data_IF_168862839397
#
_entry.id   IF_168862839397
#
_cell.length_a   1.000
_cell.length_b   1.000
_cell.length_c   1.000
_cell.angle_alpha   90.00
_cell.angle_beta   90.00
_cell.angle_gamma   90.00
#
_symmetry.space_group_name_H-M   'P 1'
#
loop_
_entity.id
_entity.type
_entity.pdbx_description
1 polymer ?
#
# COMPACT_ATOMS: atom_id res chain seq x y z
N UNK A 1 -46.14 2.43 -20.13
CA UNK A 1 -46.92 1.31 -20.41
C UNK A 1 -45.76 0.57 -21.63
N UNK A 2 -45.78 -0.39 -21.65
CA UNK A 2 -44.90 -1.60 -22.39
C UNK A 2 -43.55 -1.19 -23.49
N UNK A 3 -42.33 -1.64 -22.99
CA UNK A 3 -41.44 -2.31 -23.52
C UNK A 3 -40.87 -3.82 -23.32
N UNK A 4 -41.80 -4.87 -24.17
CA UNK A 4 -41.13 -6.32 -24.13
C UNK A 4 -41.30 -6.77 -25.16
N UNK A 5 -40.37 -7.10 -25.55
CA UNK A 5 -39.33 -7.83 -27.35
C UNK A 5 -38.60 -7.53 -27.20
N UNK A 6 -37.01 -8.19 -26.27
CA UNK A 6 -37.08 -9.74 -27.05
C UNK A 6 -37.08 -10.13 -28.54
N UNK A 7 -35.88 -10.61 -29.31
CA UNK A 7 -35.97 -11.65 -29.87
C UNK A 7 -34.35 -11.49 -30.30
N UNK A 8 -33.29 -12.66 -30.01
CA UNK A 8 -32.18 -12.97 -30.84
C UNK A 8 -30.96 -13.33 -30.02
N UNK A 9 -30.74 -14.43 -29.33
CA UNK A 9 -29.94 -15.28 -30.13
C UNK A 9 -28.85 -15.88 -30.04
N UNK A 10 -28.01 -16.47 -29.34
CA UNK A 10 -26.55 -16.72 -29.59
C UNK A 10 -26.20 -18.07 -28.75
N UNK A 11 -25.54 -19.02 -29.45
CA UNK A 11 -25.57 -20.65 -28.89
C UNK A 11 -24.15 -21.02 -27.73
N UNK A 12 -23.84 -20.17 -26.45
CA UNK A 12 -22.90 -20.66 -25.66
C UNK A 12 -23.61 -21.75 -24.49
N UNK A 13 -23.99 -22.59 -25.03
CA UNK A 13 -24.02 -24.01 -24.11
C UNK A 13 -22.41 -24.59 -23.96
N UNK A 14 -21.89 -24.10 -23.84
CA UNK A 14 -20.41 -25.07 -23.88
C UNK A 14 -20.92 -26.04 -22.43
N UNK A 15 -21.25 -26.92 -22.56
CA UNK A 15 -21.13 -28.67 -21.40
C UNK A 15 -20.00 -28.95 -21.13
N UNK A 16 -19.57 -28.67 -20.79
CA UNK A 16 -17.38 -29.60 -20.04
C UNK A 16 -18.16 -30.66 -19.34
N UNK A 17 -18.22 -31.83 -19.78
CA UNK A 17 -18.40 -32.94 -19.18
C UNK A 17 -17.06 -33.45 -18.80
N UNK A 18 -17.15 -33.54 -17.41
CA UNK A 18 -16.09 -33.60 -16.53
C UNK A 18 -15.57 -35.49 -16.80
N UNK A 19 -14.40 -35.87 -17.16
CA UNK A 19 -14.14 -37.11 -17.02
C UNK A 19 -14.13 -37.77 -15.47
N UNK A 20 -14.62 -38.58 -14.85
CA UNK A 20 -14.41 -39.26 -13.75
C UNK A 20 -12.92 -39.08 -13.36
N UNK A 21 -12.60 -38.39 -12.53
CA UNK A 21 -11.63 -38.72 -11.68
C UNK A 21 -11.74 -37.78 -10.67
N UNK A 22 -11.60 -38.97 -9.22
CA UNK A 22 -11.62 -37.71 -8.41
C UNK A 22 -10.44 -36.97 -7.48
N UNK A 23 -11.15 -35.71 -7.56
CA UNK A 23 -10.00 -34.31 -7.14
C UNK A 23 -10.82 -33.52 -6.40
N UNK A 24 -10.80 -33.19 -5.08
CA UNK A 24 -11.48 -32.39 -4.37
C UNK A 24 -11.19 -31.18 -4.81
N UNK A 25 -12.00 -30.19 -5.57
CA UNK A 25 -11.72 -28.97 -6.54
C UNK A 25 -12.47 -27.83 -5.22
N UNK A 26 -10.60 -27.02 -4.76
CA UNK A 26 -10.74 -25.60 -3.97
C UNK A 26 -11.59 -25.08 -4.57
N UNK A 27 -12.96 -25.21 -3.99
CA UNK A 27 -13.65 -23.51 -4.91
C UNK A 27 -13.16 -22.42 -3.36
N UNK A 28 -12.71 -21.85 -3.53
CA UNK A 28 -12.10 -20.52 -3.44
C UNK A 28 -11.63 -19.44 -4.38
N UNK A 29 -11.65 -19.09 -5.38
CA UNK A 29 -11.40 -18.15 -6.28
C UNK A 29 -12.31 -17.31 -5.29
N UNK A 30 -11.60 -15.67 -5.08
CA UNK A 30 -11.96 -14.89 -4.25
C UNK A 30 -11.77 -14.59 -3.04
N UNK A 31 -10.84 -15.00 -2.12
CA UNK A 31 -10.08 -14.27 -1.12
C UNK A 31 -9.43 -13.96 -1.24
N UNK A 32 -9.44 -11.98 -1.18
CA UNK A 32 -8.86 -11.27 -1.16
C UNK A 32 -7.11 -11.55 -0.59
N UNK A 33 -6.61 -11.90 -0.66
CA UNK A 33 -5.08 -11.65 0.04
C UNK A 33 -4.91 -10.52 0.52
N UNK A 34 -5.96 -10.40 1.84
CA UNK A 34 -5.72 -9.47 3.14
C UNK A 34 -4.36 -10.38 3.87
N UNK A 35 -3.04 -9.67 3.05
CA UNK A 35 -2.18 -10.18 4.00
C UNK A 35 -2.26 -10.12 5.42
N UNK A 36 -1.93 -11.07 6.02
CA UNK A 36 -2.52 -11.20 7.23
C UNK A 36 -1.28 -10.27 8.36
N UNK A 37 -2.09 -9.54 9.27
CA UNK A 37 -2.15 -8.26 9.48
C UNK A 37 -1.27 -8.41 10.40
N UNK A 38 0.15 -8.96 10.81
CA UNK A 38 0.76 -8.52 11.58
C UNK A 38 1.11 -8.25 13.11
N UNK A 39 -0.11 -8.79 13.50
CA UNK A 39 -1.06 -9.43 15.10
C UNK A 39 -0.95 -10.77 14.94
N UNK A 40 0.56 -10.55 16.12
CA UNK A 40 1.32 -12.20 16.37
C UNK A 40 -0.03 -13.53 16.92
N UNK A 41 -0.29 -14.13 16.12
CA UNK A 41 -0.53 -15.44 16.67
C UNK A 41 0.79 -15.72 17.39
N UNK A 42 0.97 -15.78 18.40
CA UNK A 42 1.95 -16.08 18.80
C UNK A 42 1.90 -18.14 19.25
N UNK A 43 2.76 -18.44 18.27
CA UNK A 43 3.22 -19.50 18.01
C UNK A 43 4.00 -19.39 19.47
N UNK A 44 3.92 -20.38 20.57
CA UNK A 44 4.96 -20.22 21.36
C UNK A 44 6.14 -20.66 21.18
N UNK A 45 7.20 -20.29 20.87
CA UNK A 45 8.49 -20.16 20.72
C UNK A 45 9.26 -19.44 19.48
N UNK A 46 8.87 -18.01 19.41
CA UNK A 46 10.36 -17.16 18.68
C UNK A 46 9.31 -15.90 18.51
N UNK A 47 9.56 -14.45 19.19
CA UNK A 47 8.58 -13.40 19.31
C UNK A 47 9.29 -12.36 18.31
N UNK A 48 10.21 -12.74 17.30
CA UNK A 48 10.71 -12.16 16.41
C UNK A 48 10.26 -12.12 14.68
N UNK A 49 10.79 -11.22 14.25
CA UNK A 49 9.96 -11.32 12.62
C UNK A 49 10.92 -12.23 12.07
N UNK A 50 10.49 -13.09 11.14
CA UNK A 50 11.16 -14.32 10.33
C UNK A 50 12.84 -13.58 9.57
N UNK A 51 12.51 -12.59 9.04
CA UNK A 51 13.93 -11.58 8.82
C UNK A 51 15.13 -11.73 10.25
N UNK A 52 14.55 -11.24 11.41
CA UNK A 52 15.40 -11.56 12.45
C UNK A 52 15.76 -12.49 12.52
N UNK A 53 15.57 -13.33 12.62
CA UNK A 53 16.06 -15.53 12.66
C UNK A 53 17.26 -15.71 11.48
N UNK A 54 17.10 -15.16 10.04
CA UNK A 54 17.68 -15.16 9.11
C UNK A 54 19.08 -14.48 9.51
N UNK A 55 18.60 -13.14 10.20
CA UNK A 55 19.79 -12.16 10.42
C UNK A 55 20.93 -13.22 11.57
N UNK A 56 20.09 -13.36 12.63
CA UNK A 56 21.01 -14.07 13.63
C UNK A 56 21.53 -15.51 13.38
N UNK A 57 20.70 -16.37 12.48
CA UNK A 57 20.96 -17.44 12.30
C UNK A 57 22.55 -17.56 10.92
N UNK A 58 22.83 -16.33 10.22
CA UNK A 58 24.12 -16.00 9.43
C UNK A 58 24.71 -14.96 9.93
N UNK A 59 25.81 -15.63 10.59
CA UNK A 59 27.38 -15.11 11.58
C UNK A 59 27.64 -13.60 10.28
N UNK A 60 27.89 -14.06 9.17
CA UNK A 60 28.46 -12.94 8.07
C UNK A 60 27.05 -12.28 7.29
N UNK A 61 25.83 -12.40 7.78
CA UNK A 61 25.01 -11.27 6.93
C UNK A 61 25.38 -9.70 6.91
N UNK A 62 25.34 -9.39 5.87
CA UNK A 62 25.33 -8.02 5.97
C UNK A 62 24.53 -7.02 6.44
N UNK A 63 25.18 -5.77 7.46
CA UNK A 63 24.70 -5.25 8.44
C UNK A 63 23.91 -4.03 7.75
N UNK A 64 24.25 -3.86 6.89
CA UNK A 64 23.76 -2.84 5.82
C UNK A 64 22.08 -3.14 5.24
N UNK A 65 22.07 -4.03 5.21
CA UNK A 65 21.02 -5.15 4.53
C UNK A 65 20.07 -4.95 5.50
N UNK A 66 20.17 -5.02 6.73
CA UNK A 66 19.44 -5.42 8.07
C UNK A 66 18.88 -3.73 8.50
N UNK A 67 19.87 -2.60 8.70
CA UNK A 67 19.43 -1.63 8.93
C UNK A 67 18.52 -1.42 8.00
N UNK A 68 18.81 -1.24 6.95
CA UNK A 68 18.06 -0.69 5.67
C UNK A 68 16.58 -1.42 5.65
N UNK A 69 16.34 -2.74 6.20
CA UNK A 69 15.39 -3.32 5.61
C UNK A 69 14.75 -2.90 7.58
N UNK A 70 15.19 -2.69 8.76
CA UNK A 70 14.43 -2.49 9.53
C UNK A 70 14.21 -0.65 9.52
N UNK A 71 14.54 0.07 8.79
CA UNK A 71 14.12 1.47 8.61
C UNK A 71 12.95 1.04 7.62
N UNK A 72 12.74 1.07 7.05
CA UNK A 72 11.75 0.57 5.84
C UNK A 72 10.63 -0.01 6.51
N UNK A 73 10.54 -1.18 7.56
CA UNK A 73 9.69 -1.90 8.27
C UNK A 73 9.11 -0.96 9.14
N UNK A 74 10.16 0.13 10.15
CA UNK A 74 9.73 1.59 10.61
C UNK A 74 8.66 2.57 9.85
N UNK A 75 9.26 3.01 9.43
CA UNK A 75 8.62 4.18 8.10
C UNK A 75 7.31 3.53 7.47
N UNK A 76 7.40 1.92 7.06
CA UNK A 76 5.71 1.57 6.58
C UNK A 76 4.62 1.74 7.75
N UNK A 77 5.44 1.44 8.90
CA UNK A 77 4.38 1.23 9.61
C UNK A 77 3.98 2.19 10.69
N UNK A 78 5.07 3.49 10.78
CA UNK A 78 4.49 4.91 10.89
C UNK A 78 3.67 5.16 10.12
N UNK A 79 3.88 5.56 8.70
CA UNK A 79 3.27 6.02 8.05
C UNK A 79 1.60 5.31 7.89
N UNK A 80 1.28 4.37 8.00
CA UNK A 80 0.42 3.56 8.22
C UNK A 80 -0.40 3.66 9.29
N UNK A 81 0.12 4.49 10.97
CA UNK A 81 -0.82 4.81 11.58
C UNK A 81 -0.75 6.28 11.87
N UNK A 82 -0.16 7.27 10.83
CA UNK A 82 -0.20 8.66 10.26
C UNK A 82 -1.45 8.59 9.62
N UNK A 83 -1.59 7.96 8.22
CA UNK A 83 -2.35 7.68 7.28
C UNK A 83 -3.74 7.89 8.48
N UNK A 84 -4.00 6.41 8.82
CA UNK A 84 -5.44 5.93 9.54
C UNK A 84 -5.68 7.20 10.77
N UNK A 85 -4.89 7.79 11.33
CA UNK A 85 -4.86 8.82 12.32
C UNK A 85 -5.63 10.30 11.60
N UNK A 86 -4.93 10.59 10.59
CA UNK A 86 -5.62 11.23 9.40
C UNK A 86 -6.99 11.08 8.85
N UNK A 87 -7.25 9.97 8.43
CA UNK A 87 -8.53 9.78 8.45
C UNK A 87 -9.85 9.66 9.57
N UNK A 88 -9.37 9.07 10.27
CA UNK A 88 -10.03 9.03 11.48
C UNK A 88 -10.51 10.59 11.84
N UNK A 89 -9.36 11.42 12.67
CA UNK A 89 -9.99 12.75 12.71
C UNK A 89 -10.58 13.20 11.73
N UNK A 90 -10.95 13.33 10.32
CA UNK A 90 -11.57 13.89 9.51
C UNK A 90 -12.65 12.93 9.12
N UNK A 91 -13.30 12.16 9.67
CA UNK A 91 -14.36 11.90 10.32
C UNK A 91 -14.90 12.25 11.17
N UNK A 92 -13.91 12.24 12.61
CA UNK A 92 -14.70 12.48 13.84
C UNK A 92 -15.31 14.61 13.55
N UNK A 93 -14.52 15.05 12.60
CA UNK A 93 -14.31 16.49 12.55
C UNK A 93 -15.79 16.92 11.88
N UNK A 94 -15.88 15.91 10.26
CA UNK A 94 -16.94 15.77 9.54
C UNK A 94 -18.52 15.35 10.28
N UNK A 95 -18.36 13.85 11.37
CA UNK A 95 -19.23 13.95 12.45
C UNK A 95 -19.50 15.12 13.25
N UNK A 96 -18.74 15.78 13.78
CA UNK A 96 -18.86 16.63 14.86
C UNK A 96 -19.80 17.99 14.14
N UNK A 97 -19.35 18.95 13.06
CA UNK A 97 -20.05 19.38 12.66
C UNK A 97 -21.98 19.66 12.98
N UNK A 98 -22.34 18.76 12.36
CA UNK A 98 -23.73 18.76 12.41
C UNK A 98 -24.06 18.54 14.11
N UNK A 99 -23.41 17.89 14.48
CA UNK A 99 -24.18 18.22 16.11
C UNK A 99 -23.60 19.19 16.77
N UNK A 100 -22.86 19.98 16.27
CA UNK A 100 -22.38 21.73 16.85
C UNK A 100 -23.76 22.65 16.36
N UNK A 101 -24.21 22.33 15.28
CA UNK A 101 -24.89 23.53 14.28
C UNK A 101 -26.32 22.69 15.13
N UNK A 102 -26.82 21.31 15.57
CA UNK A 102 -28.43 21.30 15.86
C UNK A 102 -28.14 21.57 17.30
N UNK A 103 -27.22 20.67 18.34
CA UNK A 103 -26.97 20.81 19.76
C UNK A 103 -26.77 21.70 20.36
N UNK A 104 -25.83 22.59 19.95
CA UNK A 104 -25.36 23.52 20.82
C UNK A 104 -25.63 24.96 20.49
N UNK A 105 -26.38 24.91 19.06
CA UNK A 105 -26.71 26.09 18.49
C UNK A 105 -25.88 27.09 18.21
N UNK A 106 -24.55 26.72 18.13
CA UNK A 106 -23.39 27.72 18.31
C UNK A 106 -23.13 27.73 16.24
N UNK A 107 -23.27 29.03 15.43
CA UNK A 107 -22.21 28.83 14.67
C UNK A 107 -21.02 29.15 14.67
N UNK A 108 -20.56 29.50 15.64
CA UNK A 108 -19.30 29.75 15.55
C UNK A 108 -18.23 28.16 15.95
N UNK A 109 -19.29 27.16 16.88
CA UNK A 109 -18.37 26.12 17.06
C UNK A 109 -18.51 25.24 15.39
N UNK A 110 -19.58 25.37 14.73
CA UNK A 110 -19.52 24.64 13.61
C UNK A 110 -18.51 25.47 12.06
N UNK A 111 -18.59 26.83 12.20
CA UNK A 111 -17.20 27.26 11.55
C UNK A 111 -15.90 27.66 11.67
N UNK A 112 -15.58 26.74 13.20
CA UNK A 112 -14.07 26.25 13.89
C UNK A 112 -13.97 25.45 13.16
N UNK A 113 -15.12 23.72 13.60
CA UNK A 113 -14.70 22.43 12.96
C UNK A 113 -14.93 22.33 11.59
N UNK A 114 -15.32 23.35 10.63
CA UNK A 114 -15.07 23.18 9.28
C UNK A 114 -13.59 23.70 8.86
N UNK A 115 -13.21 24.90 9.52
CA UNK A 115 -11.80 25.80 9.25
C UNK A 115 -10.59 24.17 9.82
N UNK A 116 -11.21 23.62 10.87
CA UNK A 116 -10.33 22.50 10.84
C UNK A 116 -10.52 21.36 10.00
N UNK A 117 -11.18 20.87 9.45
CA UNK A 117 -11.54 19.99 8.22
C UNK A 117 -11.22 20.78 6.97
N UNK A 118 -11.13 21.32 6.89
CA UNK A 118 -10.30 21.75 5.86
C UNK A 118 -8.47 21.97 6.09
N UNK A 119 -8.23 22.46 7.13
CA UNK A 119 -6.80 21.93 7.50
C UNK A 119 -6.29 21.13 7.39
N UNK A 120 -6.89 20.07 8.01
CA UNK A 120 -6.59 18.16 7.97
C UNK A 120 -6.68 17.75 6.76
N UNK A 121 -7.46 18.59 5.70
CA UNK A 121 -7.78 17.84 4.13
C UNK A 121 -6.25 18.39 3.86
N UNK A 122 -6.32 19.85 3.88
CA UNK A 122 -5.45 20.00 3.49
C UNK A 122 -3.90 19.94 2.86
N UNK A 123 -3.40 19.12 5.00
CA UNK A 123 -2.39 18.19 4.90
C UNK A 123 -2.39 16.97 4.68
N UNK A 124 -3.39 16.77 4.68
CA UNK A 124 -3.78 14.93 3.69
C UNK A 124 -3.04 15.31 2.21
N UNK A 125 -3.57 16.39 1.62
CA UNK A 125 -2.91 16.87 -0.07
C UNK A 125 -1.68 17.23 0.19
N UNK A 126 -0.78 18.17 1.21
CA UNK A 126 0.38 18.09 1.08
C UNK A 126 1.18 16.96 1.26
N UNK A 127 1.08 16.10 2.30
CA UNK A 127 1.99 14.85 2.51
C UNK A 127 2.05 13.85 1.63
N UNK A 128 0.87 13.84 0.70
CA UNK A 128 0.72 12.70 0.31
C UNK A 128 1.38 10.91 0.58
N UNK A 129 0.81 11.47 1.98
CA UNK A 129 0.99 10.06 2.96
C UNK A 129 0.50 8.63 2.39
N UNK A 130 -0.27 8.90 1.74
CA UNK A 130 -1.28 8.09 0.50
C UNK A 130 -0.07 6.46 -0.12
N UNK A 131 0.74 7.71 -0.96
CA UNK A 131 1.42 7.25 -2.07
C UNK A 131 2.98 6.33 -1.35
N UNK A 132 3.19 7.44 -0.20
CA UNK A 132 4.38 7.65 0.20
C UNK A 132 4.34 6.08 1.37
N UNK A 133 3.37 5.76 1.80
CA UNK A 133 3.39 4.09 2.66
C UNK A 133 3.21 3.46 2.07
N UNK A 134 2.73 3.24 0.67
CA UNK A 134 2.40 1.91 -0.10
C UNK A 134 3.92 1.93 -0.55
N UNK A 135 4.28 2.86 -0.90
CA UNK A 135 5.65 2.52 -1.97
C UNK A 135 6.98 1.59 -1.21
N UNK A 136 6.85 2.49 0.62
CA UNK A 136 7.56 1.85 1.59
C UNK A 136 7.31 0.34 1.70
N UNK A 137 5.67 0.26 1.61
CA UNK A 137 5.54 -1.35 2.05
C UNK A 137 6.15 -2.34 0.69
N UNK A 138 6.32 -1.53 -0.89
CA UNK A 138 6.20 -2.06 -1.33
C UNK A 138 7.89 -2.52 -1.55
N UNK A 139 8.79 -1.49 -1.34
CA UNK A 139 9.97 -1.60 -1.34
C UNK A 139 10.34 -2.60 0.30
N UNK A 140 9.96 -2.34 1.24
CA UNK A 140 10.05 -3.66 2.30
C UNK A 140 9.74 -4.75 2.01
N UNK A 141 8.64 -5.20 1.04
CA UNK A 141 8.69 -6.82 0.66
C UNK A 141 9.22 -6.95 -0.66
N UNK A 142 9.75 -6.33 -1.42
CA UNK A 142 11.25 -6.84 -2.25
C UNK A 142 12.37 -6.95 -1.45
N UNK A 143 12.57 -6.06 -0.64
CA UNK A 143 13.98 -6.73 0.50
C UNK A 143 13.55 -7.85 1.03
N UNK A 144 12.43 -8.12 1.59
CA UNK A 144 12.11 -9.31 2.26
C UNK A 144 12.12 -10.41 1.17
N UNK A 145 11.87 -10.42 -0.10
CA UNK A 145 11.75 -11.43 -1.05
C UNK A 145 13.10 -11.62 -0.78
N UNK A 146 13.98 -10.79 -1.52
CA UNK A 146 15.70 -11.19 -1.76
C UNK A 146 16.40 -11.98 -0.32
N UNK A 147 15.58 -11.24 1.05
CA UNK A 147 16.26 -11.65 2.05
C UNK A 147 15.85 -13.63 1.91
N UNK A 148 15.00 -13.60 1.91
CA UNK A 148 14.55 -15.03 1.70
C UNK A 148 14.99 -15.99 0.43
N UNK A 149 14.80 -15.32 -0.43
CA UNK A 149 15.84 -15.96 -1.73
C UNK A 149 17.56 -16.02 -1.40
N UNK A 150 17.93 -15.64 -0.61
CA UNK A 150 19.46 -15.14 0.00
C UNK A 150 19.57 -16.37 0.93
N UNK A 151 18.35 -16.58 1.56
CA UNK A 151 18.45 -18.10 2.79
C UNK A 151 18.38 -18.94 2.50
N UNK A 152 17.63 -19.50 1.52
CA UNK A 152 16.96 -20.20 0.90
C UNK A 152 18.31 -21.03 -0.14
N UNK A 153 19.18 -19.72 -0.34
CA UNK A 153 20.55 -19.90 -1.22
C UNK A 153 20.05 -20.39 -2.90
N UNK A 154 18.73 -19.85 -3.11
CA UNK A 154 18.06 -19.74 -4.25
C UNK A 154 18.35 -18.70 -5.53
N UNK A 155 18.32 -19.28 -6.90
CA UNK A 155 18.42 -18.17 -8.00
C UNK A 155 19.89 -18.23 -7.96
N UNK A 156 20.17 -16.89 -8.29
CA UNK A 156 21.97 -16.27 -8.46
C UNK A 156 22.25 -16.40 -7.17
N UNK A 157 21.95 -16.54 -5.93
CA UNK A 157 22.52 -16.61 -4.15
C UNK A 157 23.17 -17.80 -4.63
N UNK A 158 22.60 -18.74 -4.95
CA UNK A 158 23.23 -20.31 -4.92
C UNK A 158 24.13 -20.67 -5.38
N UNK A 159 24.93 -19.69 -6.67
CA UNK A 159 25.70 -20.24 -7.82
C UNK A 159 26.79 -19.26 -7.52
N UNK A 160 26.51 -17.75 -6.97
CA UNK A 160 27.15 -16.80 -6.85
C UNK A 160 28.30 -17.21 -5.77
N UNK A 161 29.90 -17.26 -6.03
CA UNK A 161 30.86 -16.81 -5.40
C UNK A 161 30.80 -15.86 -4.17
N UNK A 162 30.22 -14.65 -4.48
CA UNK A 162 29.86 -13.18 -3.68
C UNK A 162 28.50 -13.28 -3.66
N UNK A 163 27.71 -14.09 -2.75
CA UNK A 163 26.37 -14.21 -2.89
C UNK A 163 25.88 -12.88 -1.80
N UNK A 164 26.88 -12.38 -1.08
CA UNK A 164 26.59 -11.56 0.13
C UNK A 164 26.46 -9.96 -0.43
N UNK A 165 27.77 -9.89 -1.49
CA UNK A 165 27.97 -8.93 -2.30
C UNK A 165 26.87 -8.33 -3.54
N UNK A 166 26.22 -9.43 -3.71
CA UNK A 166 24.71 -9.02 -4.58
C UNK A 166 23.78 -9.31 -4.12
N UNK A 167 23.37 -9.58 -2.84
CA UNK A 167 22.35 -9.20 -2.03
C UNK A 167 22.45 -7.84 -1.38
N UNK A 168 23.74 -7.45 -1.01
CA UNK A 168 23.94 -5.58 -0.56
C UNK A 168 23.50 -5.10 -1.75
N UNK A 169 24.46 -5.25 -2.97
CA UNK A 169 23.78 -4.47 -4.43
C UNK A 169 22.63 -4.37 -4.69
N UNK A 170 21.79 -5.51 -5.07
CA UNK A 170 20.18 -5.70 -5.09
C UNK A 170 19.49 -4.81 -4.21
N UNK A 171 19.54 -5.04 -2.52
CA UNK A 171 19.14 -4.01 -1.87
C UNK A 171 18.96 -2.84 -1.91
N UNK A 172 20.36 -2.55 -2.63
CA UNK A 172 20.94 -1.48 -2.78
C UNK A 172 19.88 -0.18 -4.12
N UNK A 173 19.93 -1.07 -4.93
CA UNK A 173 19.61 -0.88 -6.28
C UNK A 173 18.00 -0.52 -5.64
N UNK A 174 17.44 -1.80 -5.17
CA UNK A 174 15.94 -1.19 -4.95
C UNK A 174 15.58 0.03 -4.16
N UNK A 175 16.39 0.41 -2.98
CA UNK A 175 16.44 1.81 -2.57
C UNK A 175 16.69 3.05 -3.22
N UNK A 176 17.36 2.85 -4.05
CA UNK A 176 17.73 3.44 -5.20
C UNK A 176 16.38 3.85 -6.04
N UNK A 177 16.26 3.11 -6.62
CA UNK A 177 14.91 2.68 -7.35
C UNK A 177 13.95 3.51 -6.71
N UNK A 178 13.40 3.33 -5.90
CA UNK A 178 12.78 3.98 -4.90
C UNK A 178 12.95 5.74 -4.65
N UNK A 179 14.22 5.70 -4.55
CA UNK A 179 14.70 7.60 -4.41
C UNK A 179 14.05 7.91 -5.71
N UNK A 180 14.22 7.40 -6.99
CA UNK A 180 13.97 7.64 -8.06
C UNK A 180 12.72 7.77 -8.66
N UNK A 181 11.70 6.87 -8.24
CA UNK A 181 10.37 7.12 -7.69
C UNK A 181 9.57 8.76 -7.34
N UNK A 182 10.46 8.54 -5.96
CA UNK A 182 10.18 9.58 -4.93
C UNK A 182 10.59 10.96 -5.84
N UNK A 183 11.73 11.56 -6.67
CA UNK A 183 12.36 12.35 -7.34
C UNK A 183 11.34 12.38 -8.57
N UNK A 184 11.23 11.66 -9.42
CA UNK A 184 9.77 11.51 -10.64
C UNK A 184 8.31 11.84 -10.44
N UNK A 185 7.98 11.21 -9.13
CA UNK A 185 6.71 11.98 -8.54
C UNK A 185 6.89 13.38 -8.63
N UNK A 186 7.99 14.01 -7.78
CA UNK A 186 7.93 15.48 -7.54
C UNK A 186 7.75 16.37 -8.87
N UNK A 187 8.70 15.89 -9.48
CA UNK A 187 9.22 16.60 -10.93
C UNK A 187 7.57 16.27 -11.71
N UNK A 188 6.90 15.22 -11.87
CA UNK A 188 5.64 15.58 -12.21
C UNK A 188 4.47 16.81 -12.15
N UNK A 189 4.58 16.53 -10.45
CA UNK A 189 3.61 17.58 -9.89
C UNK A 189 3.87 18.95 -10.24
N UNK A 190 5.30 19.17 -10.39
CA UNK A 190 5.80 20.92 -10.31
C UNK A 190 5.69 20.44 -12.00
N UNK A 191 6.03 19.52 -13.04
CA UNK A 191 5.16 19.96 -14.42
C UNK A 191 3.79 20.29 -15.24
N UNK A 192 2.98 19.71 -13.85
CA UNK A 192 1.43 19.65 -14.49
C UNK A 192 1.09 21.41 -13.92
N UNK A 193 0.75 22.20 -15.29
CA UNK A 193 0.68 23.28 -15.05
C UNK A 193 -0.99 23.69 -14.52
N UNK A 194 -1.30 24.36 -13.87
CA UNK A 194 -2.53 25.12 -13.11
C UNK A 194 -3.59 24.64 -14.54
N UNK A 195 -4.73 24.18 -14.36
CA UNK A 195 -5.74 24.01 -15.30
C UNK A 195 -6.11 25.42 -15.21
N UNK A 196 -5.86 26.57 -15.91
CA UNK A 196 -6.95 27.48 -15.90
C UNK A 196 -8.07 26.98 -16.79
N UNK A 197 -9.33 27.93 -16.45
CA UNK A 197 -10.50 27.41 -16.78
C UNK A 197 -10.33 27.91 -18.36
N UNK A 198 -11.27 27.92 -19.33
CA UNK A 198 -11.72 27.99 -20.41
C UNK A 198 -11.53 29.88 -20.48
N UNK A 199 -11.15 30.35 -20.94
CA UNK A 199 -11.19 31.65 -21.44
C UNK A 199 -12.71 32.59 -21.30
N UNK A 200 -13.25 33.26 -20.64
CA UNK A 200 -14.80 34.03 -20.87
C UNK A 200 -14.86 33.69 -22.18
N UNK A 201 -16.28 33.54 -22.79
CA UNK A 201 -16.58 34.00 -24.28
C UNK A 201 -16.10 35.58 -24.49
N UNK A 202 -16.00 35.78 -25.15
CA UNK A 202 -14.87 36.92 -25.75
C UNK A 202 -16.11 37.89 -26.90
N UNK A 203 -17.46 38.42 -26.32
CA UNK A 203 -17.92 38.75 -27.43
C UNK A 203 -17.68 39.14 -28.29
N UNK A 204 -18.15 38.32 -29.67
CA UNK A 204 -17.89 38.56 -31.27
C UNK A 204 -18.13 40.43 -31.59
#
# INVERSE_FOLDING_TARGET
MSWLRLVGGGPWSGRIESPQGGGTVCRSVWRPCVLDDGRDVSVAGTDGHWVERIVEADQEFPEVVSQTWRWYARSATRARFSYYGLELSSLLVAAAIPVSAVVWKSATAAAILGAVLVLVTGIRQVVGWHENWMSFAQARHQIEKEIALYGMKHGPYGEAGDSRGLLCATVLEIAEGEGQRWSARRAQVAATPPVLPPAPNQPQ
#
